data_IF_048955159139
#
_entry.id   IF_048955159139
#
_cell.length_a   1.000
_cell.length_b   1.000
_cell.length_c   1.000
_cell.angle_alpha   90.00
_cell.angle_beta   90.00
_cell.angle_gamma   90.00
#
_symmetry.space_group_name_H-M   'P 1'
#
loop_
_entity.id
_entity.type
_entity.pdbx_description
1 polymer ?
#
# COMPACT_ATOMS: atom_id res chain seq x y z
N UNK A 1 6.20 6.38 -15.09
CA UNK A 1 4.74 6.74 -15.73
C UNK A 1 4.12 6.70 -14.79
N UNK A 2 3.16 7.94 -14.05
CA UNK A 2 2.36 7.58 -13.17
C UNK A 2 1.05 7.44 -13.34
N UNK A 3 0.52 6.57 -12.33
CA UNK A 3 -1.41 5.70 -12.22
C UNK A 3 -1.73 6.94 -12.19
N UNK A 4 -2.99 7.07 -13.03
CA UNK A 4 -4.38 7.45 -12.55
C UNK A 4 -5.56 7.10 -11.51
N UNK A 5 -5.66 7.66 -10.66
CA UNK A 5 -6.10 7.38 -9.43
C UNK A 5 -7.49 6.70 -9.92
N UNK A 6 -8.36 7.15 -11.03
CA UNK A 6 -9.21 6.79 -10.99
C UNK A 6 -9.25 4.77 -11.93
N UNK A 7 -7.87 4.83 -12.35
CA UNK A 7 -7.57 3.34 -12.68
C UNK A 7 -7.06 2.27 -11.84
N UNK A 8 -7.44 3.00 -10.18
CA UNK A 8 -6.79 2.17 -9.20
C UNK A 8 -8.27 1.83 -8.31
N UNK A 9 -8.23 0.47 -8.12
CA UNK A 9 -9.38 -0.79 -7.46
C UNK A 9 -8.56 -0.81 -6.31
N UNK A 10 -9.15 -1.08 -5.18
CA UNK A 10 -9.62 -2.12 -4.02
C UNK A 10 -9.97 -3.37 -3.51
N UNK A 11 -9.62 -4.24 -3.42
CA UNK A 11 -10.80 -5.49 -3.08
C UNK A 11 -9.67 -6.01 -2.29
N UNK A 12 -10.43 -6.75 -0.71
CA UNK A 12 -10.02 -7.31 0.04
C UNK A 12 -10.23 -8.45 0.01
N UNK A 13 -8.73 -9.53 -0.56
CA UNK A 13 -9.37 -10.80 -0.52
C UNK A 13 -9.50 -11.47 0.94
N UNK A 14 -10.98 -11.87 0.92
CA UNK A 14 -11.48 -12.57 1.93
C UNK A 14 -10.54 -14.03 1.88
N UNK A 15 -10.64 -14.80 1.39
CA UNK A 15 -10.28 -15.77 1.17
C UNK A 15 -8.24 -16.10 1.91
N UNK A 16 -7.80 -15.20 1.46
CA UNK A 16 -6.42 -14.88 1.84
C UNK A 16 -6.38 -13.95 3.26
N UNK A 17 -7.36 -13.33 3.64
CA UNK A 17 -7.84 -12.61 5.06
C UNK A 17 -7.35 -13.55 5.80
N UNK A 18 -6.69 -14.13 7.00
CA UNK A 18 -6.62 -14.50 8.24
C UNK A 18 -6.42 -14.02 9.55
N UNK A 19 -7.19 -14.34 10.10
CA UNK A 19 -7.13 -13.49 11.51
C UNK A 19 -7.10 -11.92 11.40
N UNK A 20 -5.69 -11.65 12.27
CA UNK A 20 -4.86 -10.08 12.24
C UNK A 20 -4.96 -9.31 10.82
N UNK A 21 -3.92 -10.58 9.73
CA UNK A 21 -3.68 -10.30 8.69
C UNK A 21 -4.67 -10.49 7.57
N UNK A 22 -4.87 -8.99 6.65
CA UNK A 22 -5.77 -8.47 5.83
C UNK A 22 -4.95 -8.62 4.17
N UNK A 23 -5.26 -8.98 3.63
CA UNK A 23 -5.00 -9.30 1.90
C UNK A 23 -6.08 -7.98 1.10
N UNK A 24 -5.35 -7.46 0.77
CA UNK A 24 -5.46 -6.23 -0.45
C UNK A 24 -5.12 -6.56 -1.88
N UNK A 25 -6.39 -6.89 -2.83
CA UNK A 25 -5.89 -6.93 -4.30
C UNK A 25 -6.29 -5.29 -4.99
N UNK A 26 -5.19 -5.01 -5.38
CA UNK A 26 -4.92 -3.75 -5.89
C UNK A 26 -4.67 -3.62 -7.31
N UNK A 27 -5.94 -3.44 -8.21
CA UNK A 27 -5.98 -3.63 -9.84
C UNK A 27 -5.64 -1.98 -9.93
N UNK A 28 -4.41 -2.50 -11.10
CA UNK A 28 -3.43 -1.47 -11.45
C UNK A 28 -3.97 -1.33 -12.96
N UNK A 29 -3.29 -0.22 -13.90
CA UNK A 29 -2.98 -0.52 -15.40
C UNK A 29 -1.67 -1.58 -15.69
N UNK A 30 -0.77 -1.51 -14.96
CA UNK A 30 0.12 -2.61 -15.17
C UNK A 30 -0.08 -3.77 -14.74
N UNK A 31 -1.35 -4.38 -13.68
CA UNK A 31 -1.76 -5.45 -13.47
C UNK A 31 -2.42 -5.69 -11.93
N UNK A 32 -2.16 -6.62 -11.63
CA UNK A 32 -2.84 -6.71 -10.04
C UNK A 32 -1.63 -6.70 -8.86
N UNK A 33 -1.65 -5.57 -8.01
CA UNK A 33 -0.75 -6.07 -6.39
C UNK A 33 -1.56 -6.41 -5.58
N UNK A 34 -0.66 -7.88 -4.96
CA UNK A 34 -1.06 -8.17 -3.56
C UNK A 34 -0.67 -7.50 -2.59
N UNK A 35 -0.83 -6.62 -1.79
CA UNK A 35 -0.74 -5.92 -0.30
C UNK A 35 -1.66 -6.94 0.91
N UNK A 36 -0.59 -7.76 1.64
CA UNK A 36 -0.33 -8.26 2.82
C UNK A 36 -0.13 -7.76 4.14
N UNK A 37 -0.88 -7.23 5.37
CA UNK A 37 -0.56 -6.62 6.54
C UNK A 37 -0.85 -6.93 7.40
N UNK A 38 -0.95 -6.83 8.74
CA UNK A 38 -1.49 -6.72 9.80
C UNK A 38 -1.73 -4.84 10.23
N UNK A 39 -2.87 -4.21 10.29
CA UNK A 39 -3.27 -3.29 10.19
C UNK A 39 -3.36 -2.87 11.80
N UNK A 40 -2.77 -1.99 11.88
CA UNK A 40 -3.10 -0.96 13.76
C UNK A 40 -3.72 0.10 13.18
N UNK A 41 -4.13 0.72 14.11
CA UNK A 41 -4.34 2.15 14.07
C UNK A 41 -4.40 3.01 15.18
N UNK A 42 -3.89 4.10 15.39
CA UNK A 42 -3.13 5.08 16.58
C UNK A 42 -3.75 6.34 16.11
N UNK A 43 -4.68 7.19 16.99
CA UNK A 43 -5.15 7.91 16.53
C UNK A 43 -5.55 8.58 15.39
N UNK A 44 -4.67 9.32 14.39
CA UNK A 44 -5.07 9.44 13.28
C UNK A 44 -4.07 8.60 11.98
N UNK A 45 -3.57 7.91 12.20
CA UNK A 45 -2.35 7.18 11.97
C UNK A 45 -2.66 5.62 11.46
N UNK A 46 -2.35 5.18 10.35
CA UNK A 46 -2.81 3.66 9.86
C UNK A 46 -0.99 3.30 9.82
N UNK A 47 -1.07 1.91 10.61
CA UNK A 47 0.45 1.32 10.65
C UNK A 47 -0.08 -0.27 10.36
N UNK A 48 0.90 -0.21 9.22
CA UNK A 48 0.98 -1.70 8.52
C UNK A 48 2.06 -2.24 8.75
N UNK A 49 1.36 -3.56 9.82
CA UNK A 49 3.31 -4.26 10.17
C UNK A 49 3.43 -5.70 9.33
N UNK A 50 4.05 -5.99 9.38
CA UNK A 50 4.43 -7.70 8.49
C UNK A 50 4.17 -6.80 7.14
N UNK A 51 4.27 -5.95 6.68
CA UNK A 51 4.02 -5.03 5.22
C UNK A 51 4.88 -6.31 4.22
N UNK A 52 3.95 -6.92 3.30
CA UNK A 52 4.49 -8.07 2.24
C UNK A 52 3.28 -7.40 0.86
N UNK A 53 4.90 -7.22 0.00
CA UNK A 53 4.00 -7.00 -1.51
C UNK A 53 4.49 -7.35 -2.39
N UNK A 54 3.46 -8.14 -3.41
CA UNK A 54 3.69 -9.10 -4.40
C UNK A 54 3.28 -8.14 -5.77
N UNK A 55 3.74 -8.04 -7.05
CA UNK A 55 2.45 -7.74 -7.65
C UNK A 55 3.46 -8.90 -9.13
N UNK A 56 2.02 -9.64 -10.22
CA UNK A 56 2.40 -9.90 -11.27
C UNK A 56 2.68 -8.69 -11.99
N UNK A 57 3.50 -7.95 -12.67
CA UNK A 57 4.10 -7.26 -13.22
C UNK A 57 5.90 -7.23 -12.89
N UNK A 58 5.89 -7.81 -12.11
CA UNK A 58 6.99 -8.31 -11.91
C UNK A 58 8.01 -7.44 -11.23
N UNK A 59 9.48 -7.76 -10.89
CA UNK A 59 10.03 -7.12 -9.60
C UNK A 59 10.23 -5.37 -10.39
N UNK A 60 10.07 -4.71 -9.64
CA UNK A 60 10.39 -3.18 -9.99
C UNK A 60 9.25 -2.18 -10.72
N UNK A 61 8.14 -3.03 -10.72
CA UNK A 61 6.80 -2.79 -11.62
C UNK A 61 6.61 -1.61 -10.80
N UNK A 62 6.10 -1.94 -9.80
CA UNK A 62 5.66 -0.78 -8.84
C UNK A 62 6.99 0.32 -8.43
N UNK A 63 6.95 1.63 -9.30
CA UNK A 63 7.66 2.61 -9.02
C UNK A 63 7.72 3.13 -7.53
N UNK A 64 8.70 3.96 -6.87
CA UNK A 64 8.20 5.10 -5.62
C UNK A 64 7.36 5.97 -6.31
N UNK A 65 7.14 6.64 -7.22
CA UNK A 65 6.15 7.71 -7.58
C UNK A 65 4.31 6.88 -7.89
N UNK A 66 4.45 5.42 -7.66
CA UNK A 66 3.20 4.84 -7.61
C UNK A 66 2.89 4.22 -6.34
N UNK A 67 4.08 4.23 -5.53
CA UNK A 67 3.28 3.79 -3.82
C UNK A 67 3.12 4.98 -3.46
N UNK A 68 3.73 6.14 -3.68
CA UNK A 68 3.05 7.04 -3.00
C UNK A 68 1.44 7.39 -3.13
N UNK A 69 1.32 7.41 -4.48
CA UNK A 69 -0.18 7.22 -4.85
C UNK A 69 -1.59 6.56 -3.85
N UNK A 70 -0.34 4.96 -3.90
CA UNK A 70 -1.34 4.30 -3.09
C UNK A 70 -1.41 4.66 -2.27
N UNK A 71 -0.52 5.37 -1.09
CA UNK A 71 -0.85 5.61 0.00
C UNK A 71 -1.62 6.29 0.33
N UNK A 72 -1.46 8.02 -0.61
CA UNK A 72 -2.56 9.00 -0.45
C UNK A 72 -4.21 8.41 -0.46
N UNK A 73 -4.15 7.59 -1.66
CA UNK A 73 -5.23 6.83 -1.79
C UNK A 73 -6.07 6.35 -0.51
N UNK A 74 -5.22 5.17 0.10
CA UNK A 74 -5.43 5.18 1.36
C UNK A 74 -5.61 5.71 2.23
N UNK A 75 -4.67 6.75 2.58
CA UNK A 75 -4.98 7.86 3.50
C UNK A 75 -6.47 8.56 3.37
N UNK A 76 -6.96 8.87 2.00
CA UNK A 76 -8.50 9.60 1.68
C UNK A 76 -9.57 9.23 2.06
N UNK A 77 -9.07 7.67 1.69
CA UNK A 77 -10.16 6.67 1.78
C UNK A 77 -10.66 6.31 3.32
N UNK A 78 -9.43 6.07 3.90
CA UNK A 78 -10.00 5.78 5.32
C UNK A 78 -9.69 6.84 6.17
N UNK A 79 -9.50 8.30 5.61
CA UNK A 79 -9.37 9.50 6.49
C UNK A 79 -8.50 9.53 7.43
N UNK A 80 -7.11 8.75 7.56
CA UNK A 80 -6.23 8.55 7.43
C UNK A 80 -5.17 10.37 7.36
N UNK A 81 -4.05 10.62 8.10
CA UNK A 81 -3.34 11.56 8.20
C UNK A 81 -1.96 11.27 7.61
N UNK A 82 -1.47 9.96 8.70
CA UNK A 82 -0.39 9.33 7.68
C UNK A 82 -0.37 7.91 8.20
N UNK A 83 0.45 7.08 6.93
CA UNK A 83 0.25 5.76 6.72
C UNK A 83 1.75 5.40 7.28
N UNK A 84 2.02 4.62 7.84
CA UNK A 84 3.35 3.95 8.47
C UNK A 84 3.39 2.20 7.93
N UNK A 85 4.24 2.08 7.03
CA UNK A 85 4.46 1.02 6.56
C UNK A 85 6.10 0.34 6.64
N UNK A 86 5.72 -0.89 8.11
CA UNK A 86 7.02 -1.67 8.12
C UNK A 86 6.64 -3.08 7.53
N UNK A 87 7.78 -3.60 6.85
CA UNK A 87 7.68 -4.36 6.25
C UNK A 87 8.01 -5.84 6.74
N UNK A 88 7.88 -6.77 6.16
CA UNK A 88 8.29 -8.02 6.74
C UNK A 88 9.46 -8.52 6.55
N UNK A 89 10.21 -9.31 7.37
CA UNK A 89 11.68 -9.80 7.03
C UNK A 89 12.11 -10.36 5.63
N UNK A 90 12.49 -9.47 4.73
CA UNK A 90 12.85 -10.51 3.37
C UNK A 90 13.39 -11.68 3.40
N UNK A 91 12.68 -12.47 2.57
CA UNK A 91 12.93 -13.50 2.13
C UNK A 91 13.77 -14.35 1.05
N UNK A 92 13.78 -12.72 0.28
CA UNK A 92 14.31 -12.60 -1.20
C UNK A 92 15.10 -11.66 -1.59
N UNK A 93 16.10 -11.47 -2.07
CA UNK A 93 16.98 -10.56 -2.89
C UNK A 93 17.74 -10.13 -2.21
N UNK A 94 18.88 -8.82 -2.33
CA UNK A 94 20.00 -8.31 -1.74
C UNK A 94 19.58 -8.40 0.03
N UNK A 95 20.69 -9.17 1.07
CA UNK A 95 20.76 -8.60 2.38
C UNK A 95 18.90 -9.81 2.69
N UNK A 96 19.19 -10.82 2.75
CA UNK A 96 18.07 -11.87 3.57
C UNK A 96 17.86 -11.54 4.67
N UNK A 97 16.77 -11.80 5.79
CA UNK A 97 16.87 -11.37 6.86
C UNK A 97 16.87 -9.90 7.19
N UNK A 98 16.97 -8.64 6.66
CA UNK A 98 16.76 -7.58 7.05
C UNK A 98 15.23 -7.21 6.92
N UNK A 99 15.06 -6.64 8.13
CA UNK A 99 13.65 -5.87 7.98
C UNK A 99 13.44 -4.66 7.59
N UNK A 100 13.26 -3.78 6.85
CA UNK A 100 13.04 -2.97 5.97
C UNK A 100 12.88 -2.29 7.12
N UNK A 101 13.42 -0.66 6.82
CA UNK A 101 12.86 0.03 8.06
C UNK A 101 11.17 0.76 7.60
N UNK A 102 11.08 1.32 8.52
CA UNK A 102 9.50 2.20 8.61
C UNK A 102 9.76 3.08 7.44
N UNK A 103 9.09 2.79 6.69
CA UNK A 103 8.45 3.86 5.16
C UNK A 103 7.13 4.81 5.76
N UNK A 104 7.26 6.15 6.44
CA UNK A 104 6.32 7.18 6.57
C UNK A 104 5.88 8.08 5.31
N UNK A 105 4.19 7.78 5.13
CA UNK A 105 3.82 8.77 4.47
C UNK A 105 2.66 9.56 4.93
N UNK A 106 2.97 11.16 5.00
CA UNK A 106 2.04 12.18 5.33
C UNK A 106 0.96 12.14 4.37
N UNK A 107 -0.07 12.52 4.94
CA UNK A 107 -1.48 13.46 4.13
C UNK A 107 -0.84 14.15 3.29
N UNK A 108 -0.69 14.74 2.08
CA UNK A 108 -0.63 15.23 1.46
C UNK A 108 -1.61 16.18 0.88
N UNK A 109 -2.11 17.26 1.17
CA UNK A 109 -4.01 17.35 1.11
C UNK A 109 -3.86 17.86 -0.35
N UNK A 110 -4.35 16.74 -1.31
CA UNK A 110 -4.44 17.06 -2.89
C UNK A 110 -5.82 17.82 -2.80
N UNK A 111 -6.29 18.70 -2.84
CA UNK A 111 -7.37 19.96 -3.18
C UNK A 111 -8.33 19.23 -4.04
N UNK A 112 -9.18 19.01 -3.15
CA UNK A 112 -10.59 18.17 -3.90
C UNK A 112 -11.07 18.87 -5.36
N UNK A 113 -10.59 19.71 -5.47
CA UNK A 113 -10.38 20.15 -7.22
C UNK A 113 -10.15 19.34 -8.08
N UNK A 114 -8.69 18.14 -7.87
CA UNK A 114 -8.29 17.00 -8.72
C UNK A 114 -8.72 16.02 -8.55
N UNK A 115 -9.91 15.72 -7.64
CA UNK A 115 -11.00 14.29 -8.00
C UNK A 115 -12.45 14.66 -8.56
N UNK A 116 -11.99 14.73 -9.81
CA UNK A 116 -13.77 15.23 -10.44
C UNK A 116 -13.99 13.75 -11.53
N UNK A 117 -14.42 13.04 -11.70
CA UNK A 117 -15.42 11.95 -12.61
C UNK A 117 -14.71 11.84 -13.59
#
# INVERSE_FOLDING_TARGET
MTWNVADVTFEIDADATFEQVITVVIGTPQGRIFVMAEPREERRTLILDGFNIHSDAGAGAIGRANLKILAQLVMERMDYDELVVQGTSRTSGASPGRVPGKLRFSRCHIPASDLQP
#
